data_IF_197127113155
#
_entry.id   IF_197127113155
#
_cell.length_a   1.000
_cell.length_b   1.000
_cell.length_c   1.000
_cell.angle_alpha   90.00
_cell.angle_beta   90.00
_cell.angle_gamma   90.00
#
_symmetry.space_group_name_H-M   'P 1'
#
loop_
_entity.id
_entity.type
_entity.pdbx_description
1 polymer ?
#
# COMPACT_ATOMS: atom_id res chain seq x y z
N UNK A 1 14.50 51.37 -33.01
CA UNK A 1 13.46 52.35 -32.99
C UNK A 1 12.87 51.61 -31.36
N UNK A 2 13.05 52.69 -30.26
CA UNK A 2 12.89 52.64 -29.04
C UNK A 2 11.77 52.89 -29.09
N UNK A 3 11.07 53.08 -27.71
CA UNK A 3 10.95 53.72 -26.62
C UNK A 3 9.91 52.95 -25.41
N UNK A 4 10.25 52.33 -24.36
CA UNK A 4 10.92 52.98 -23.41
C UNK A 4 9.61 53.69 -22.63
N UNK A 5 9.34 53.73 -20.96
CA UNK A 5 8.69 54.12 -19.90
C UNK A 5 7.14 54.02 -19.67
N UNK A 6 6.23 54.12 -18.36
CA UNK A 6 7.02 54.57 -16.76
C UNK A 6 6.26 53.73 -16.15
N UNK A 7 6.52 54.41 -15.11
CA UNK A 7 6.15 54.03 -13.92
C UNK A 7 4.38 54.95 -13.59
N UNK A 8 3.86 53.97 -12.44
CA UNK A 8 3.58 54.71 -10.75
C UNK A 8 2.46 54.37 -10.30
N UNK A 9 3.10 53.42 -9.08
CA UNK A 9 2.18 54.19 -7.84
C UNK A 9 1.11 54.58 -7.59
N UNK A 10 0.27 53.51 -6.98
CA UNK A 10 -0.02 54.60 -5.12
C UNK A 10 -0.97 53.47 -4.71
N UNK A 11 -0.74 53.34 -3.31
CA UNK A 11 -1.30 52.96 -2.19
C UNK A 11 -1.93 54.55 -1.54
N UNK A 12 -3.02 54.52 -0.86
CA UNK A 12 -3.10 53.60 0.83
C UNK A 12 -4.11 53.54 1.01
N UNK A 13 -4.66 52.38 2.37
CA UNK A 13 -4.46 52.88 3.61
C UNK A 13 -5.89 53.19 4.52
N UNK A 14 -6.68 51.88 4.70
CA UNK A 14 -7.22 52.80 6.28
C UNK A 14 -6.81 51.62 7.10
N UNK A 15 -6.91 52.04 8.67
CA UNK A 15 -6.79 51.78 9.95
C UNK A 15 -8.32 51.01 10.06
N UNK A 16 -8.92 50.37 10.53
CA UNK A 16 -8.62 50.23 12.24
C UNK A 16 -9.79 50.09 13.27
N UNK A 17 -10.15 48.74 13.86
CA UNK A 17 -11.05 49.06 15.02
C UNK A 17 -10.68 48.30 15.87
N UNK A 18 -9.96 48.38 17.24
CA UNK A 18 -10.35 47.83 18.43
C UNK A 18 -11.71 47.23 18.89
N UNK A 19 -11.49 46.05 19.49
CA UNK A 19 -12.76 45.18 20.22
C UNK A 19 -12.39 44.21 21.34
N UNK A 20 -11.31 44.88 22.04
CA UNK A 20 -11.24 44.15 23.68
C UNK A 20 -12.84 43.80 24.08
N UNK A 21 -12.60 42.41 24.60
CA UNK A 21 -13.33 42.27 25.95
C UNK A 21 -13.80 40.50 26.35
N UNK A 22 -13.99 39.36 27.38
CA UNK A 22 -13.50 40.03 28.63
C UNK A 22 -13.21 38.20 29.02
N UNK A 23 -12.38 38.05 29.68
CA UNK A 23 -12.52 37.27 30.95
C UNK A 23 -13.53 36.38 31.43
N UNK A 24 -13.88 35.26 31.63
CA UNK A 24 -14.11 34.54 32.37
C UNK A 24 -13.59 33.16 33.02
N UNK A 25 -12.70 33.52 34.01
CA UNK A 25 -12.58 32.01 35.11
C UNK A 25 -13.48 31.22 35.18
N UNK A 26 -12.67 29.90 35.54
CA UNK A 26 -13.30 29.16 36.79
C UNK A 26 -13.90 27.56 36.73
N UNK A 27 -13.13 26.95 37.21
CA UNK A 27 -13.13 25.41 37.19
C UNK A 27 -12.40 24.26 37.22
N UNK A 28 -11.46 24.45 37.50
CA UNK A 28 -10.55 22.95 37.62
C UNK A 28 -11.85 22.17 38.85
N UNK A 29 -12.09 20.73 38.12
CA UNK A 29 -12.63 19.68 38.71
C UNK A 29 -12.02 18.19 38.25
N UNK A 30 -11.04 17.92 39.58
CA UNK A 30 -10.54 16.40 39.08
C UNK A 30 -11.96 15.76 40.18
N UNK A 31 -11.79 14.48 39.70
CA UNK A 31 -12.04 13.09 40.76
C UNK A 31 -11.12 12.33 40.56
N UNK A 32 -11.09 11.82 41.42
CA UNK A 32 -10.64 10.62 42.22
C UNK A 32 -10.47 8.88 41.48
N UNK A 33 -9.80 8.10 40.78
CA UNK A 33 -9.41 6.49 40.71
C UNK A 33 -10.59 6.43 42.13
N UNK A 34 -10.99 4.96 41.63
CA UNK A 34 -10.89 3.52 42.49
C UNK A 34 -10.60 2.59 41.62
N UNK A 35 -9.25 1.73 41.99
CA UNK A 35 -9.26 0.47 41.28
C UNK A 35 -10.15 -0.67 41.81
N UNK A 36 -10.51 -1.03 40.77
CA UNK A 36 -11.28 -2.74 41.12
C UNK A 36 -10.48 -3.87 40.50
N UNK A 37 -10.10 -4.79 41.13
CA UNK A 37 -9.75 -5.66 40.95
C UNK A 37 -10.19 -7.10 39.99
N UNK A 38 -9.50 -7.85 39.94
CA UNK A 38 -10.23 -9.31 38.77
C UNK A 38 -11.41 -9.91 38.90
N UNK A 39 -12.20 -9.78 38.23
CA UNK A 39 -13.62 -10.82 38.40
C UNK A 39 -13.32 -12.09 37.24
N UNK A 40 -13.23 -13.04 37.67
CA UNK A 40 -13.74 -14.30 36.27
C UNK A 40 -14.62 -14.77 36.80
N UNK A 41 -15.46 -14.53 35.15
CA UNK A 41 -16.51 -15.35 34.96
C UNK A 41 -16.75 -14.53 33.66
N UNK A 42 -16.77 -15.26 32.59
CA UNK A 42 -16.83 -15.29 31.22
C UNK A 42 -17.59 -16.42 31.04
N UNK A 43 -19.30 -16.67 30.61
CA UNK A 43 -19.73 -17.74 29.77
C UNK A 43 -18.99 -17.77 28.21
N UNK A 44 -18.52 -19.06 27.95
CA UNK A 44 -18.18 -19.28 26.19
C UNK A 44 -19.39 -19.79 25.73
N UNK A 45 -20.44 -18.70 25.08
CA UNK A 45 -20.74 -18.80 23.65
C UNK A 45 -20.60 -19.46 22.99
N UNK A 46 -20.79 -20.56 22.85
CA UNK A 46 -20.48 -21.50 21.12
C UNK A 46 -21.71 -20.58 19.98
N UNK A 47 -21.05 -20.17 19.58
CA UNK A 47 -21.41 -20.03 17.53
C UNK A 47 -21.39 -20.96 17.42
N UNK A 48 -22.85 -21.08 16.70
CA UNK A 48 -23.08 -22.31 15.98
C UNK A 48 -22.37 -22.21 14.50
N UNK A 49 -22.23 -23.00 14.06
CA UNK A 49 -21.59 -23.16 12.14
C UNK A 49 -22.85 -23.15 11.64
N UNK A 50 -22.56 -21.97 10.62
CA UNK A 50 -23.84 -21.92 9.53
C UNK A 50 -22.87 -20.52 8.57
N UNK A 51 -22.35 -20.60 7.78
CA UNK A 51 -21.71 -20.24 6.61
C UNK A 51 -19.97 -20.17 6.04
N UNK A 52 -19.79 -21.05 5.30
CA UNK A 52 -18.79 -21.20 4.75
C UNK A 52 -18.03 -19.61 3.75
N UNK A 53 -17.56 -18.94 4.87
CA UNK A 53 -16.66 -18.21 4.65
C UNK A 53 -15.06 -18.43 4.41
N UNK A 54 -14.95 -18.86 3.09
CA UNK A 54 -13.18 -19.25 3.03
C UNK A 54 -12.22 -17.88 3.75
N UNK A 55 -11.98 -18.48 5.08
CA UNK A 55 -11.46 -17.98 5.88
C UNK A 55 -9.49 -18.21 5.14
N UNK A 56 -9.30 -17.09 4.58
CA UNK A 56 -7.40 -17.36 4.16
C UNK A 56 -6.85 -17.33 5.21
N UNK A 57 -5.86 -18.28 5.15
CA UNK A 57 -4.89 -18.19 6.68
C UNK A 57 -4.72 -17.20 6.84
N UNK A 58 -4.48 -16.26 8.27
CA UNK A 58 -3.85 -15.52 8.46
C UNK A 58 -2.56 -15.73 8.40
N UNK A 59 -1.52 -15.34 8.04
CA UNK A 59 -0.06 -15.09 7.34
C UNK A 59 0.84 -14.92 9.02
N UNK A 60 1.68 -15.70 9.52
CA UNK A 60 1.96 -15.50 10.43
C UNK A 60 2.99 -14.86 9.84
N UNK A 61 3.29 -13.38 10.23
CA UNK A 61 4.51 -12.62 9.89
C UNK A 61 5.11 -12.58 11.20
N UNK A 62 6.51 -13.05 11.24
CA UNK A 62 7.37 -12.52 12.30
C UNK A 62 7.75 -11.25 12.24
N UNK A 63 7.31 -10.45 13.25
CA UNK A 63 7.35 -8.96 13.31
C UNK A 63 8.96 -8.92 14.07
N UNK A 64 9.91 -8.35 12.72
CA UNK A 64 11.22 -7.76 12.75
C UNK A 64 10.86 -6.28 13.49
N UNK A 65 11.40 -6.82 14.63
CA UNK A 65 11.28 -5.05 15.75
C UNK A 65 12.85 -4.74 15.60
N UNK A 66 12.68 -4.04 14.27
CA UNK A 66 13.89 -3.06 14.09
C UNK A 66 13.36 -1.26 14.53
N UNK A 67 14.42 -1.02 14.82
CA UNK A 67 14.23 0.30 15.25
C UNK A 67 14.32 1.28 14.20
N UNK A 68 13.30 2.45 14.31
CA UNK A 68 13.69 3.42 13.25
C UNK A 68 14.87 4.12 13.59
N UNK A 69 15.97 4.32 12.63
CA UNK A 69 16.71 5.96 12.56
C UNK A 69 16.30 7.01 13.15
N UNK A 70 16.35 7.69 13.55
CA UNK A 70 15.99 9.18 14.16
C UNK A 70 15.30 9.85 12.80
N UNK A 71 16.23 9.77 11.43
CA UNK A 71 15.71 10.71 10.14
C UNK A 71 14.46 10.05 10.08
N UNK A 72 14.21 8.25 10.09
CA UNK A 72 13.27 7.84 9.51
C UNK A 72 12.04 8.22 10.78
N UNK A 73 12.43 8.60 11.58
CA UNK A 73 11.56 8.58 12.69
C UNK A 73 10.84 10.30 12.22
N UNK A 74 11.86 11.33 12.48
CA UNK A 74 11.24 12.45 12.03
C UNK A 74 10.35 12.53 10.77
N UNK A 75 10.79 12.27 9.72
CA UNK A 75 10.11 12.03 8.87
C UNK A 75 8.82 10.91 8.85
N UNK A 76 8.73 10.06 9.32
CA UNK A 76 7.29 9.18 9.96
C UNK A 76 6.42 10.29 10.72
N UNK A 77 6.96 10.77 11.54
CA UNK A 77 6.17 11.88 12.20
C UNK A 77 5.76 12.81 11.50
N UNK A 78 6.46 13.19 10.90
CA UNK A 78 6.04 14.19 9.83
C UNK A 78 4.97 13.70 8.42
N UNK A 79 5.18 12.77 7.97
CA UNK A 79 4.52 12.65 6.89
C UNK A 79 3.48 11.01 7.24
N UNK A 80 3.26 10.57 7.65
CA UNK A 80 2.83 9.12 7.62
C UNK A 80 1.64 9.54 8.16
N UNK A 81 1.22 10.89 9.12
CA UNK A 81 -0.43 11.09 9.47
C UNK A 81 -1.06 12.00 8.16
N UNK A 82 -0.64 11.98 6.91
CA UNK A 82 -1.20 12.43 5.29
C UNK A 82 -0.87 11.28 4.52
N UNK A 83 -0.02 10.74 4.43
CA UNK A 83 0.30 9.85 3.72
C UNK A 83 -0.10 8.67 3.83
N UNK A 84 0.12 7.85 4.81
CA UNK A 84 -0.22 6.45 5.29
C UNK A 84 -0.91 6.35 6.07
N UNK A 85 -1.95 4.85 6.20
CA UNK A 85 -3.02 4.31 7.01
C UNK A 85 -2.46 3.13 7.46
N UNK A 86 -2.70 2.45 8.59
CA UNK A 86 -2.42 1.39 9.41
C UNK A 86 -4.01 0.50 9.42
N UNK A 87 -4.35 -0.56 8.79
CA UNK A 87 -5.37 -1.99 8.58
C UNK A 87 -4.91 -2.62 9.89
N UNK A 88 -6.04 -2.55 10.58
CA UNK A 88 -6.17 -3.56 11.48
C UNK A 88 -7.38 -4.57 11.07
N UNK A 89 -7.25 -5.95 10.99
CA UNK A 89 -8.14 -6.89 10.67
C UNK A 89 -9.42 -7.24 11.19
N UNK A 90 -10.05 -6.85 10.53
CA UNK A 90 -11.92 -7.09 11.01
C UNK A 90 -12.64 -6.58 10.36
N UNK A 91 -14.26 -6.47 10.52
CA UNK A 91 -15.28 -6.29 9.90
C UNK A 91 -14.97 -4.16 10.50
N UNK A 92 -14.72 -3.88 10.56
CA UNK A 92 -14.53 -2.56 11.36
C UNK A 92 -14.34 -1.44 10.14
N UNK A 93 -13.53 -2.28 9.06
CA UNK A 93 -13.87 -1.24 7.32
C UNK A 93 -15.17 -1.22 6.86
N UNK A 94 -16.20 -0.87 7.13
CA UNK A 94 -17.29 -0.85 6.41
C UNK A 94 -17.50 -0.47 4.92
N UNK A 95 -16.86 0.43 4.65
CA UNK A 95 -16.12 0.57 2.73
C UNK A 95 -15.33 1.09 2.53
N UNK A 96 -14.98 0.90 1.15
CA UNK A 96 -13.47 0.73 0.59
C UNK A 96 -13.15 2.20 0.42
N UNK A 97 -11.83 2.43 0.40
CA UNK A 97 -10.65 4.21 0.39
C UNK A 97 -11.36 4.33 -0.83
N UNK A 98 -11.37 5.82 -0.59
CA UNK A 98 -12.09 6.53 -1.41
C UNK A 98 -10.51 7.38 -1.67
N UNK A 99 -9.67 6.74 -2.99
CA UNK A 99 -9.09 6.90 -3.29
C UNK A 99 -8.35 8.57 -3.59
N UNK A 100 -9.06 8.95 -4.58
CA UNK A 100 -9.62 9.93 -5.22
C UNK A 100 -9.24 11.32 -3.58
N UNK A 101 -10.36 10.85 -2.99
CA UNK A 101 -9.89 11.77 -1.87
C UNK A 101 -8.35 12.11 -1.13
N UNK A 102 -8.11 10.75 -1.04
CA UNK A 102 -6.76 10.34 -0.22
C UNK A 102 -5.48 10.96 -1.38
N UNK A 103 -6.00 10.83 -2.72
CA UNK A 103 -4.49 11.61 -3.34
C UNK A 103 -4.84 13.20 -3.81
N UNK A 104 -6.04 13.46 -3.70
CA UNK A 104 -6.14 14.67 -4.00
C UNK A 104 -6.54 15.04 -5.36
N UNK A 105 -6.60 13.64 -6.15
CA UNK A 105 -6.98 13.91 -7.77
C UNK A 105 -7.37 12.47 -8.48
N UNK A 106 -7.78 12.63 -9.61
CA UNK A 106 -8.66 11.75 -10.19
C UNK A 106 -7.73 11.04 -11.22
N UNK A 107 -7.19 10.23 -10.66
CA UNK A 107 -5.61 9.04 -11.57
C UNK A 107 -5.81 7.43 -11.43
N UNK A 108 -5.46 6.91 -12.20
CA UNK A 108 -5.60 5.22 -12.11
C UNK A 108 -4.82 4.83 -11.24
N UNK A 109 -4.97 4.31 -10.05
CA UNK A 109 -4.22 3.18 -9.31
C UNK A 109 -3.52 1.87 -9.27
N UNK A 110 -2.29 1.81 -8.86
CA UNK A 110 -1.76 0.39 -8.78
C UNK A 110 -1.33 0.21 -7.53
N UNK A 111 -1.93 -0.95 -7.31
CA UNK A 111 -1.46 -1.42 -5.59
C UNK A 111 0.03 -2.37 -5.66
N UNK A 112 0.67 -1.59 -5.12
CA UNK A 112 2.16 -2.71 -4.87
C UNK A 112 1.93 -3.38 -3.79
N UNK A 113 2.05 -4.91 -3.88
CA UNK A 113 1.77 -6.00 -2.34
C UNK A 113 3.46 -6.05 -1.83
N UNK A 114 3.65 -6.12 -0.67
CA UNK A 114 5.16 -6.31 -0.05
C UNK A 114 6.34 -5.09 -0.86
N UNK A 115 5.85 -3.43 -1.05
CA UNK A 115 6.83 -2.66 -1.26
C UNK A 115 8.33 -2.87 -0.77
N UNK A 116 8.65 -3.92 0.14
CA UNK A 116 9.59 -3.91 1.29
C UNK A 116 10.23 -2.17 1.16
N UNK A 117 11.40 -1.86 1.13
CA UNK A 117 12.43 -0.89 1.14
C UNK A 117 11.66 0.16 0.11
N UNK A 118 11.00 0.16 -0.99
CA UNK A 118 10.47 1.23 -1.75
C UNK A 118 11.18 1.19 -3.42
N UNK A 119 12.44 0.70 -3.70
CA UNK A 119 13.22 0.71 -4.28
C UNK A 119 12.60 0.84 -5.93
N UNK A 120 11.68 -0.51 -5.70
CA UNK A 120 10.90 -0.87 -7.54
C UNK A 120 9.11 0.67 -7.38
N UNK A 121 9.13 0.34 -5.97
CA UNK A 121 7.59 1.34 -6.15
C UNK A 121 8.33 2.81 -6.53
N UNK A 122 9.16 3.61 -6.11
CA UNK A 122 9.81 4.85 -6.01
C UNK A 122 10.23 5.04 -7.11
N UNK A 123 11.11 4.39 -8.23
CA UNK A 123 11.77 4.53 -9.52
C UNK A 123 10.44 4.74 -9.99
N UNK A 124 9.03 3.27 -10.39
CA UNK A 124 8.29 2.93 -11.22
C UNK A 124 7.17 4.26 -10.80
N UNK A 125 6.98 4.64 -10.08
CA UNK A 125 6.02 5.70 -9.40
C UNK A 125 6.71 7.01 -10.11
N UNK A 126 7.65 7.31 -10.46
CA UNK A 126 8.70 8.89 -10.94
C UNK A 126 8.42 8.64 -12.56
N UNK A 127 9.02 7.05 -12.92
CA UNK A 127 8.38 6.63 -14.49
C UNK A 127 6.86 7.10 -14.75
N UNK A 128 5.74 6.47 -13.97
CA UNK A 128 4.63 6.87 -14.77
C UNK A 128 4.08 8.00 -13.30
N UNK A 129 4.39 8.81 -13.45
CA UNK A 129 3.78 9.99 -13.02
C UNK A 129 2.10 10.48 -12.40
N UNK A 130 1.70 9.99 -13.76
CA UNK A 130 -0.25 10.31 -14.05
C UNK A 130 -1.16 8.96 -13.44
N UNK A 131 0.42 7.86 -12.75
CA UNK A 131 -0.63 7.18 -12.08
C UNK A 131 -0.11 7.14 -10.36
N UNK A 132 -1.59 6.66 -9.38
CA UNK A 132 -1.04 6.62 -7.78
C UNK A 132 -1.11 5.57 -7.78
N UNK A 133 0.34 5.28 -7.11
CA UNK A 133 0.86 3.96 -6.43
C UNK A 133 0.56 3.52 -5.08
N UNK A 134 -0.40 2.70 -4.35
CA UNK A 134 -0.89 2.23 -3.37
C UNK A 134 0.55 1.38 -2.71
N UNK A 135 1.52 2.00 -1.88
CA UNK A 135 2.39 1.22 -1.13
C UNK A 135 2.05 0.19 0.26
N UNK A 136 1.69 -1.38 0.26
CA UNK A 136 1.40 -2.02 0.98
C UNK A 136 2.34 -2.92 1.64
N UNK A 137 2.87 -2.63 2.74
CA UNK A 137 4.09 -3.68 3.27
C UNK A 137 3.56 -3.80 4.58
N UNK A 138 4.49 -4.65 5.51
CA UNK A 138 3.59 -5.29 7.03
C UNK A 138 4.43 -4.54 7.79
N UNK A 139 5.84 -4.65 7.67
CA UNK A 139 7.21 -4.15 7.83
C UNK A 139 7.45 -2.75 8.05
N UNK A 140 7.44 -1.65 9.16
CA UNK A 140 6.90 -0.17 9.44
C UNK A 140 8.63 0.20 8.99
N UNK A 141 9.69 -0.02 8.94
CA UNK A 141 11.04 0.06 8.55
C UNK A 141 10.80 -0.09 7.07
N UNK A 142 10.70 -0.96 6.38
CA UNK A 142 10.22 -0.56 5.09
C UNK A 142 9.89 0.97 4.17
N UNK A 143 8.33 1.14 4.91
CA UNK A 143 7.56 2.05 4.43
C UNK A 143 8.61 3.53 5.21
N UNK A 144 9.15 3.23 6.22
CA UNK A 144 9.74 4.59 6.79
C UNK A 144 11.33 4.64 5.98
N UNK A 145 11.72 3.64 5.15
CA UNK A 145 12.93 4.34 4.03
C UNK A 145 11.77 4.64 2.56
N UNK A 146 11.10 3.99 2.52
CA UNK A 146 10.16 4.87 0.73
C UNK A 146 9.95 6.00 1.62
N UNK A 147 8.88 6.75 2.96
CA UNK A 147 8.34 7.88 3.06
C UNK A 147 9.93 8.33 3.36
N UNK A 148 11.39 8.48 3.46
CA UNK A 148 12.48 9.31 3.70
C UNK A 148 12.65 9.62 2.31
N UNK A 149 12.37 8.06 1.22
CA UNK A 149 12.94 8.20 -0.28
C UNK A 149 11.87 9.29 -1.32
N UNK A 150 10.86 9.04 -0.82
CA UNK A 150 9.84 10.09 -1.69
C UNK A 150 10.03 11.65 -1.23
N UNK A 151 10.27 11.49 0.19
CA UNK A 151 10.17 13.50 0.75
C UNK A 151 12.00 13.76 -0.78
N UNK A 152 13.03 12.95 0.05
CA UNK A 152 14.19 13.19 -0.70
C UNK A 152 13.99 13.65 -2.23
N UNK A 153 13.38 13.05 -2.73
CA UNK A 153 12.80 12.88 -4.24
C UNK A 153 11.83 14.03 -4.64
N UNK A 154 11.08 14.03 -3.73
CA UNK A 154 9.43 15.10 -4.02
C UNK A 154 9.00 14.39 -4.74
N UNK A 155 8.35 13.02 -4.65
CA UNK A 155 7.44 12.24 -5.54
C UNK A 155 6.06 12.31 -4.48
N UNK A 156 5.14 12.52 -5.24
CA UNK A 156 3.27 12.76 -4.56
C UNK A 156 2.53 12.00 -5.12
N UNK A 157 2.84 10.76 -5.48
CA UNK A 157 1.97 9.88 -6.28
C UNK A 157 2.28 8.83 -5.28
N UNK A 158 2.86 8.71 -4.10
CA UNK A 158 2.60 7.00 -3.58
C UNK A 158 1.88 7.89 -2.27
N UNK A 159 1.01 6.69 -1.84
CA UNK A 159 0.69 6.75 -0.26
C UNK A 159 0.96 4.76 -0.09
N UNK A 160 0.81 5.35 1.30
CA UNK A 160 1.14 3.83 2.55
C UNK A 160 -0.13 3.06 3.25
N UNK A 161 0.08 1.46 3.07
CA UNK A 161 -0.32 1.09 3.94
C UNK A 161 0.20 0.19 4.22
N UNK A 162 -0.06 0.06 6.05
CA UNK A 162 0.68 -0.63 7.12
C UNK A 162 -0.41 -1.96 7.35
N UNK A 163 0.13 -3.19 6.36
CA UNK A 163 -0.80 -4.05 6.78
C UNK A 163 -0.91 -5.34 6.04
N UNK A 164 -1.81 -6.36 6.11
CA UNK A 164 -1.66 -7.37 5.15
C UNK A 164 -2.22 -7.23 4.04
N UNK A 165 -1.44 -7.79 3.05
CA UNK A 165 -2.06 -7.44 1.14
C UNK A 165 -3.42 -7.98 0.89
N UNK A 166 -3.64 -9.34 1.64
CA UNK A 166 -5.12 -9.88 1.26
C UNK A 166 -6.21 -8.86 2.14
N UNK A 167 -6.01 -8.26 3.53
CA UNK A 167 -6.71 -8.13 4.44
C UNK A 167 -7.30 -6.26 3.55
N UNK A 168 -5.91 -5.36 3.04
CA UNK A 168 -6.17 -4.74 1.75
C UNK A 168 -7.39 -5.15 0.65
N UNK A 169 -7.02 -5.51 0.34
CA UNK A 169 -7.62 -6.67 -1.02
C UNK A 169 -8.75 -6.68 -0.42
N UNK A 170 -9.36 -7.16 0.72
CA UNK A 170 -10.45 -7.77 1.02
C UNK A 170 -11.45 -6.60 1.45
N UNK A 171 -10.97 -5.58 2.41
CA UNK A 171 -11.69 -4.73 3.32
C UNK A 171 -11.42 -3.23 2.32
N UNK A 172 -10.56 -3.02 2.07
CA UNK A 172 -9.86 -1.85 1.61
C UNK A 172 -10.13 -1.13 0.25
N UNK A 173 -9.83 -1.99 -1.28
CA UNK A 173 -9.96 -1.85 -2.45
C UNK A 173 -11.16 -2.30 -2.96
N UNK A 174 -11.91 -1.82 -3.10
CA UNK A 174 -13.33 -1.71 -4.22
C UNK A 174 -13.04 -2.22 -5.41
N UNK A 175 -13.80 -3.40 -5.93
CA UNK A 175 -14.17 -3.99 -7.11
C UNK A 175 -13.96 -2.89 -8.28
N UNK A 176 -13.22 -4.02 -9.02
CA UNK A 176 -12.83 -3.26 -10.43
C UNK A 176 -12.37 -1.60 -10.27
N UNK A 177 -11.47 -1.30 -9.47
CA UNK A 177 -11.04 -0.07 -8.81
C UNK A 177 -9.53 0.26 -9.21
N UNK A 178 -8.89 -1.23 -9.52
CA UNK A 178 -7.48 -1.11 -9.75
C UNK A 178 -6.97 -1.24 -11.26
N UNK A 179 -6.09 0.02 -11.92
CA UNK A 179 -5.38 -0.62 -13.23
C UNK A 179 -4.34 -1.51 -13.18
N UNK A 180 -3.86 -1.75 -12.15
CA UNK A 180 -2.58 -2.58 -11.66
C UNK A 180 -2.18 -2.95 -10.43
N UNK A 181 -2.12 -4.45 -10.11
CA UNK A 181 -1.24 -5.16 -8.83
C UNK A 181 -0.16 -5.49 -9.07
N UNK A 182 0.84 -5.25 -8.43
CA UNK A 182 2.10 -5.43 -8.57
C UNK A 182 2.45 -6.34 -7.31
N UNK A 183 3.46 -7.27 -7.46
CA UNK A 183 3.64 -8.25 -6.02
C UNK A 183 4.61 -8.84 -6.38
N UNK A 184 6.08 -8.58 -6.26
CA UNK A 184 7.59 -8.61 -6.31
C UNK A 184 8.37 -9.21 -5.20
N UNK A 185 8.81 -10.43 -5.70
CA UNK A 185 9.61 -11.18 -4.14
C UNK A 185 8.83 -11.10 -3.04
N UNK A 186 7.83 -12.22 -3.46
CA UNK A 186 6.60 -11.94 -2.29
C UNK A 186 7.56 -13.55 -1.95
N UNK A 187 7.27 -13.91 -0.47
CA UNK A 187 7.75 -15.19 0.34
C UNK A 187 7.78 -16.58 -0.18
N UNK A 188 8.45 -17.30 -0.58
CA UNK A 188 8.91 -17.99 -1.72
C UNK A 188 8.54 -19.56 -0.90
N UNK A 189 8.73 -19.82 0.68
CA UNK A 189 8.33 -20.28 1.81
C UNK A 189 9.00 -22.18 0.81
N UNK A 190 9.48 -22.07 0.98
CA UNK A 190 11.09 -23.32 0.04
C UNK A 190 9.83 -24.78 0.77
N UNK A 191 9.75 -24.84 1.39
CA UNK A 191 9.21 -26.10 2.52
C UNK A 191 8.16 -26.51 1.82
N UNK A 192 7.29 -27.74 1.75
CA UNK A 192 6.05 -28.31 0.84
C UNK A 192 4.72 -27.78 2.21
N UNK A 193 5.04 -28.16 3.27
CA UNK A 193 4.25 -27.69 4.49
C UNK A 193 4.22 -26.60 4.82
N UNK A 194 4.92 -25.52 3.75
CA UNK A 194 4.64 -24.09 4.32
C UNK A 194 3.83 -23.56 3.19
N UNK A 195 3.70 -24.00 1.73
CA UNK A 195 3.24 -23.56 0.44
C UNK A 195 2.31 -22.52 0.74
N UNK A 196 1.08 -22.88 1.46
CA UNK A 196 -0.31 -22.86 1.97
C UNK A 196 -0.17 -21.38 2.73
N UNK A 197 1.43 -20.81 2.73
CA UNK A 197 1.27 -19.51 3.17
C UNK A 197 2.00 -18.64 1.92
N UNK A 198 2.29 -19.22 1.00
CA UNK A 198 2.28 -17.84 -0.07
C UNK A 198 1.36 -17.16 -0.65
N UNK A 199 1.64 -15.86 -0.94
CA UNK A 199 0.56 -14.85 -0.90
C UNK A 199 -0.28 -15.28 -1.81
N UNK A 200 0.19 -15.66 -3.42
CA UNK A 200 -0.14 -15.61 -4.50
C UNK A 200 -0.71 -17.00 -4.79
N UNK A 201 -2.23 -17.54 -4.32
CA UNK A 201 -2.65 -18.62 -4.09
C UNK A 201 -4.20 -18.81 -5.18
N UNK A 202 -4.91 -19.07 -5.27
CA UNK A 202 -5.99 -18.99 -5.85
C UNK A 202 -7.36 -18.34 -5.50
N UNK A 203 -7.42 -18.10 -3.96
CA UNK A 203 -8.06 -17.28 -3.46
C UNK A 203 -7.61 -15.59 -3.53
N UNK A 204 -6.68 -15.50 -3.61
CA UNK A 204 -5.63 -14.59 -3.36
C UNK A 204 -5.81 -13.67 -4.90
N UNK A 205 -5.61 -14.35 -6.13
CA UNK A 205 -5.54 -14.07 -7.46
C UNK A 205 -7.23 -14.18 -7.59
N UNK A 206 -8.13 -15.26 -7.48
CA UNK A 206 -9.33 -14.42 -7.49
C UNK A 206 -9.96 -13.02 -6.99
N UNK A 207 -9.38 -12.85 -5.57
CA UNK A 207 -9.69 -11.46 -5.94
C UNK A 207 -8.99 -10.60 -5.99
N UNK A 208 -7.88 -10.49 -6.49
CA UNK A 208 -7.00 -9.61 -7.59
C UNK A 208 -7.75 -9.08 -8.32
N UNK A 209 -8.09 -10.61 -8.89
CA UNK A 209 -9.22 -10.20 -10.50
C UNK A 209 -10.04 -9.81 -10.68
N UNK A 210 -10.92 -9.81 -9.25
CA UNK A 210 -12.12 -8.90 -9.00
C UNK A 210 -11.61 -7.66 -8.41
N UNK A 211 -10.75 -7.11 -8.35
CA UNK A 211 -10.25 -5.73 -7.70
C UNK A 211 -9.28 -5.11 -9.06
N UNK A 212 -9.05 -5.83 -9.71
CA UNK A 212 -9.08 -5.25 -11.39
C UNK A 212 -9.56 -4.52 -12.49
N UNK A 213 -9.21 -3.59 -12.96
CA UNK A 213 -10.55 -3.34 -13.70
C UNK A 213 -10.42 -3.76 -14.95
N UNK A 214 -10.79 -4.08 -16.19
CA UNK A 214 -11.06 -4.79 -17.43
C UNK A 214 -10.18 -4.32 -18.04
N UNK A 215 -9.03 -5.25 -18.80
CA UNK A 215 -7.60 -4.08 -18.74
C UNK A 215 -6.35 -3.99 -18.20
N UNK A 216 -7.03 -3.73 -16.92
CA UNK A 216 -5.90 -3.88 -15.94
C UNK A 216 -5.05 -5.23 -16.03
N UNK A 217 -3.80 -4.99 -15.08
CA UNK A 217 -2.37 -6.16 -14.86
C UNK A 217 -2.16 -6.36 -13.65
N UNK A 218 -2.03 -7.93 -13.51
CA UNK A 218 -1.67 -8.47 -11.94
C UNK A 218 0.28 -8.35 -12.91
N UNK A 219 1.04 -8.36 -12.04
CA UNK A 219 2.49 -8.41 -12.68
C UNK A 219 2.88 -9.11 -10.96
N UNK A 220 3.70 -9.91 -11.44
CA UNK A 220 4.07 -10.74 -10.54
C UNK A 220 5.73 -11.30 -10.95
N UNK A 221 6.68 -11.55 -9.82
CA UNK A 221 8.04 -11.94 -9.77
C UNK A 221 8.28 -12.93 -8.78
N UNK A 222 8.86 -14.02 -9.24
CA UNK A 222 10.09 -14.57 -8.31
C UNK A 222 11.02 -15.16 -8.44
N UNK A 223 12.55 -15.15 -7.78
CA UNK A 223 13.87 -15.97 -8.06
C UNK A 223 13.42 -17.18 -8.17
N UNK A 224 12.71 -18.09 -7.09
CA UNK A 224 11.99 -19.29 -6.68
C UNK A 224 11.41 -19.99 -7.66
N UNK A 225 12.38 -20.88 -8.81
CA UNK A 225 11.71 -21.85 -9.56
C UNK A 225 10.51 -22.19 -9.01
N UNK A 226 10.01 -23.21 -8.30
CA UNK A 226 8.92 -23.59 -7.69
C UNK A 226 7.87 -23.08 -7.10
N UNK A 227 7.95 -21.25 -7.07
CA UNK A 227 7.07 -20.45 -6.55
C UNK A 227 6.97 -19.92 -8.10
N UNK A 228 7.42 -19.78 -9.39
CA UNK A 228 7.19 -19.32 -10.25
C UNK A 228 6.19 -20.35 -11.17
N UNK A 229 6.49 -21.81 -10.83
CA UNK A 229 5.04 -22.72 -11.75
C UNK A 229 4.02 -22.40 -11.13
N UNK A 230 4.27 -22.88 -9.74
CA UNK A 230 2.86 -22.30 -8.86
C UNK A 230 1.96 -20.73 -9.51
N UNK A 231 2.68 -19.98 -9.23
CA UNK A 231 2.30 -18.77 -9.67
C UNK A 231 1.33 -18.72 -11.54
N UNK A 232 2.52 -19.66 -12.27
CA UNK A 232 2.22 -19.62 -13.33
C UNK A 232 0.66 -20.49 -13.43
N UNK A 233 0.23 -21.63 -12.67
CA UNK A 233 -0.63 -22.23 -12.53
C UNK A 233 -1.61 -21.53 -12.41
N UNK A 234 -1.45 -21.30 -10.95
CA UNK A 234 -2.63 -20.59 -10.44
C UNK A 234 -3.22 -19.15 -11.38
N UNK A 235 -2.64 -18.24 -11.68
CA UNK A 235 -2.70 -17.34 -12.80
C UNK A 235 -3.31 -17.65 -14.10
N UNK A 236 -2.99 -18.59 -14.37
CA UNK A 236 -3.48 -19.13 -15.99
C UNK A 236 -5.24 -19.94 -15.56
N UNK A 237 -5.15 -20.71 -14.50
CA UNK A 237 -6.54 -21.26 -13.95
C UNK A 237 -7.31 -19.77 -13.49
N UNK A 238 -7.16 -18.80 -13.35
CA UNK A 238 -8.49 -17.89 -13.50
C UNK A 238 -8.75 -17.57 -14.50
N UNK A 239 -9.70 -17.31 -14.67
CA UNK A 239 -10.60 -17.45 -16.23
C UNK A 239 -10.76 -15.94 -16.78
N UNK A 240 -10.71 -15.04 -16.03
CA UNK A 240 -11.00 -13.61 -16.00
C UNK A 240 -9.43 -13.16 -16.30
N UNK A 241 -8.50 -13.93 -15.97
CA UNK A 241 -7.03 -13.47 -16.07
C UNK A 241 -6.24 -14.05 -17.78
N UNK A 242 -5.69 -13.12 -18.53
CA UNK A 242 -5.01 -13.95 -19.62
C UNK A 242 -3.17 -13.85 -19.76
N UNK A 243 -2.88 -14.69 -19.60
CA UNK A 243 -1.42 -13.95 -19.62
C UNK A 243 -1.00 -13.36 -20.98
N UNK A 244 -0.12 -12.45 -20.26
CA UNK A 244 0.55 -11.54 -21.72
C UNK A 244 1.90 -11.61 -21.65
N UNK A 245 2.82 -11.61 -22.58
CA UNK A 245 4.25 -11.70 -22.73
C UNK A 245 5.05 -10.15 -23.14
N UNK A 246 5.94 -10.14 -22.70
CA UNK A 246 6.63 -8.42 -22.59
C UNK A 246 6.67 -8.38 -24.14
N UNK A 247 6.17 -6.92 -24.32
CA UNK A 247 6.26 -6.58 -25.89
C UNK A 247 5.40 -6.72 -26.80
N UNK A 248 4.22 -7.58 -26.60
CA UNK A 248 3.03 -8.43 -27.22
C UNK A 248 1.86 -7.28 -27.62
N UNK A 249 1.84 -6.87 -26.71
CA UNK A 249 0.60 -5.53 -26.72
C UNK A 249 1.21 -4.65 -25.84
N UNK A 250 0.90 -3.43 -25.75
CA UNK A 250 0.85 -2.44 -24.82
C UNK A 250 -0.08 -2.22 -23.83
N UNK A 251 0.31 -2.52 -22.58
CA UNK A 251 -0.29 -2.54 -21.02
C UNK A 251 -0.19 -1.52 -20.58
N UNK A 252 -1.42 -0.67 -19.44
CA UNK A 252 -1.77 0.26 -19.62
C UNK A 252 -0.87 0.93 -18.32
N UNK A 253 0.19 -0.38 -17.06
CA UNK A 253 1.37 0.57 -16.69
C UNK A 253 2.75 -0.13 -16.92
N UNK A 254 2.96 0.35 -16.96
CA UNK A 254 4.86 -0.02 -17.21
C UNK A 254 5.17 -1.51 -16.50
N UNK A 255 5.80 -2.49 -16.88
CA UNK A 255 6.06 -3.59 -16.24
C UNK A 255 7.79 -3.72 -16.65
N UNK A 256 8.19 -2.37 -16.68
CA UNK A 256 9.73 -1.50 -17.08
C UNK A 256 10.22 -1.57 -15.17
N UNK A 257 10.71 -2.59 -14.30
CA UNK A 257 10.95 -2.40 -12.64
C UNK A 257 12.75 -2.33 -12.80
N UNK A 258 13.28 -1.74 -12.09
CA UNK A 258 14.71 -1.15 -11.52
C UNK A 258 14.88 -2.85 -11.35
N UNK A 259 16.71 -2.89 -11.79
CA UNK A 259 16.88 -4.33 -10.98
C UNK A 259 17.09 -3.70 -9.15
N UNK A 260 16.70 -4.16 -8.44
CA UNK A 260 16.64 -4.51 -7.05
C UNK A 260 18.04 -4.90 -6.74
N UNK A 261 18.50 -4.69 -5.08
CA UNK A 261 19.48 -5.44 -4.62
C UNK A 261 19.35 -6.85 -4.71
N UNK A 262 18.50 -7.36 -4.36
CA UNK A 262 17.61 -9.10 -3.98
C UNK A 262 17.93 -10.07 -5.62
N UNK A 263 17.28 -8.96 -6.68
CA UNK A 263 17.75 -9.78 -7.88
C UNK A 263 19.36 -9.42 -8.49
N UNK A 264 19.94 -8.63 -7.89
CA UNK A 264 21.18 -8.86 -8.35
C UNK A 264 21.75 -9.63 -7.32
N UNK A 265 21.86 -9.94 -5.99
CA UNK A 265 21.97 -11.01 -5.29
C UNK A 265 21.41 -11.94 -5.99
N UNK A 266 20.49 -12.69 -6.30
CA UNK A 266 19.90 -13.58 -7.29
C UNK A 266 20.86 -14.11 -8.65
N UNK A 267 20.74 -12.80 -9.42
CA UNK A 267 21.53 -13.20 -10.66
C UNK A 267 22.94 -13.57 -10.22
N UNK A 268 23.88 -13.28 -9.34
CA UNK A 268 25.22 -13.58 -8.51
C UNK A 268 24.94 -14.80 -8.38
N UNK A 269 23.65 -15.53 -8.08
CA UNK A 269 23.81 -16.75 -7.91
C UNK A 269 23.52 -17.70 -8.47
N UNK A 270 22.92 -17.63 -9.62
CA UNK A 270 22.51 -18.16 -11.16
C UNK A 270 21.17 -18.19 -10.77
N UNK A 271 20.84 -17.55 -9.94
CA UNK A 271 19.11 -17.86 -10.06
C UNK A 271 18.60 -16.86 -10.77
N UNK A 272 17.91 -17.55 -11.74
CA UNK A 272 16.97 -16.65 -12.82
C UNK A 272 15.52 -16.38 -12.16
N UNK A 273 15.49 -14.74 -12.65
CA UNK A 273 14.09 -13.96 -12.10
C UNK A 273 13.28 -14.39 -13.36
N UNK A 274 12.37 -15.02 -12.58
CA UNK A 274 10.95 -15.08 -13.51
C UNK A 274 10.07 -13.97 -13.53
N UNK A 275 9.46 -13.64 -14.54
CA UNK A 275 8.50 -12.37 -14.47
C UNK A 275 7.20 -12.89 -15.11
N UNK A 276 5.92 -12.75 -14.43
CA UNK A 276 4.53 -13.25 -14.77
C UNK A 276 3.68 -12.22 -15.08
N UNK A 277 2.85 -12.39 -16.02
CA UNK A 277 2.20 -10.83 -16.49
C UNK A 277 0.83 -11.40 -16.44
N UNK A 278 -0.57 -11.04 -16.21
CA UNK A 278 -1.46 -11.24 -17.00
C UNK A 278 -2.30 -9.72 -17.25
N UNK A 279 -3.39 -9.73 -17.96
CA UNK A 279 -4.23 -8.70 -18.13
C UNK A 279 -6.07 -9.18 -17.76
N UNK A 280 -6.24 -8.44 -17.42
CA UNK A 280 -8.06 -8.96 -17.34
C UNK A 280 -8.84 -8.28 -18.37
N UNK A 281 -9.58 -9.60 -19.08
CA UNK A 281 -10.42 -9.81 -19.57
C UNK A 281 -11.61 -8.50 -19.58
#
# INVERSE_FOLDING_TARGET
MDINLDQRRLHPGFMGHHGQMHLHSGVRVRPDTPAVGPDATRPQQRFDEGGAGRRLPASSFRSRHSALSDTQRQTWDRLWPELGMSVVPGPACAEPLDTRAWFGRSAPVVLEIGSGSGTSTLAMAQDEPDIDVIAVEIYRRGLAQLLCAIDREQVSNIRFIRGNGIDVLEYLIAPRSLIGVRVFFPDPWPKARHHKRRFLQPGTVDLIADRLLPGGVLHATTDHPGYAEQIAEVGDAESRLVRVYPGTESLPISIVRPTTKYETKARHAGSAVTELIWKKR
#
